data_IF_161112229074
#
_entry.id   IF_161112229074
#
_cell.length_a   1.000
_cell.length_b   1.000
_cell.length_c   1.000
_cell.angle_alpha   90.00
_cell.angle_beta   90.00
_cell.angle_gamma   90.00
#
_symmetry.space_group_name_H-M   'P 1'
#
loop_
_entity.id
_entity.type
_entity.pdbx_description
1 polymer ?
#
# COMPACT_ATOMS: atom_id res chain seq x y z
N UNK A 1 -4.88 -16.91 -11.05
CA UNK A 1 -3.88 -17.47 -9.95
C UNK A 1 -3.84 -16.33 -8.48
N UNK A 2 -4.37 -17.12 -7.66
CA UNK A 2 -5.44 -16.04 -6.45
C UNK A 2 -4.64 -15.84 -5.67
N UNK A 3 -4.94 -14.80 -5.07
CA UNK A 3 -3.84 -14.02 -3.61
C UNK A 3 -5.01 -14.79 -2.81
N UNK A 4 -4.22 -15.75 -2.13
CA UNK A 4 -5.06 -16.33 -0.85
C UNK A 4 -3.68 -16.70 0.73
N UNK A 5 -2.85 -15.81 0.36
CA UNK A 5 -1.65 -16.36 0.98
C UNK A 5 -1.45 -15.38 2.88
N UNK A 6 -2.23 -15.08 2.83
CA UNK A 6 -2.09 -14.10 3.89
C UNK A 6 -3.14 -15.02 5.51
N UNK A 7 -4.22 -15.46 4.53
CA UNK A 7 -4.95 -16.00 6.03
C UNK A 7 -4.95 -17.20 6.61
N UNK A 8 -4.31 -18.30 5.78
CA UNK A 8 -3.77 -19.60 6.50
C UNK A 8 -2.79 -19.63 6.98
N UNK A 9 -1.51 -18.98 7.22
CA UNK A 9 -0.81 -18.08 8.54
C UNK A 9 -1.12 -17.71 9.76
N UNK A 10 -1.45 -16.78 9.56
CA UNK A 10 -2.74 -16.26 10.55
C UNK A 10 -3.44 -17.27 11.17
N UNK A 11 -4.07 -18.09 11.05
CA UNK A 11 -4.83 -19.14 11.04
C UNK A 11 -4.49 -19.91 11.97
N UNK A 12 -2.71 -20.79 11.27
CA UNK A 12 -2.00 -21.54 12.12
C UNK A 12 -1.81 -20.94 13.38
N UNK A 13 -1.22 -19.49 13.15
CA UNK A 13 -0.55 -18.62 14.45
C UNK A 13 -1.37 -18.76 15.34
N UNK A 14 -2.31 -18.31 15.63
CA UNK A 14 -3.76 -18.22 16.42
C UNK A 14 -4.28 -19.85 16.92
N UNK A 15 -3.89 -21.05 16.58
CA UNK A 15 -4.92 -21.95 16.57
C UNK A 15 -6.15 -22.04 16.49
N UNK A 16 -6.85 -21.03 15.04
CA UNK A 16 -7.84 -20.85 14.56
C UNK A 16 -7.82 -21.32 13.18
N UNK A 17 -9.46 -21.69 12.82
CA UNK A 17 -9.82 -22.03 11.61
C UNK A 17 -9.85 -20.97 10.54
N UNK A 18 -9.70 -21.08 9.54
CA UNK A 18 -8.95 -19.99 8.65
C UNK A 18 -10.90 -19.45 8.36
N UNK A 19 -11.76 -20.15 8.68
CA UNK A 19 -12.92 -19.73 8.80
C UNK A 19 -13.26 -18.33 9.79
N UNK A 20 -12.48 -18.86 11.05
CA UNK A 20 -13.14 -18.03 11.81
C UNK A 20 -12.05 -16.91 11.90
N UNK A 21 -10.85 -16.56 11.79
CA UNK A 21 -9.92 -15.67 11.25
C UNK A 21 -10.70 -14.54 10.06
N UNK A 22 -11.54 -15.19 8.80
CA UNK A 22 -12.41 -14.25 7.74
C UNK A 22 -13.15 -13.81 8.49
N UNK A 23 -13.92 -14.88 9.34
CA UNK A 23 -14.88 -13.87 10.11
C UNK A 23 -14.38 -13.02 10.96
N UNK A 24 -13.74 -12.73 11.91
CA UNK A 24 -13.39 -12.00 12.40
C UNK A 24 -12.60 -10.85 11.88
N UNK A 25 -11.81 -10.88 10.71
CA UNK A 25 -11.51 -10.18 10.16
C UNK A 25 -12.59 -9.30 9.32
N UNK A 26 -13.84 -9.53 8.84
CA UNK A 26 -14.56 -8.82 8.36
C UNK A 26 -15.75 -8.19 9.68
N UNK A 27 -15.69 -8.70 10.77
CA UNK A 27 -15.91 -8.44 11.51
C UNK A 27 -15.19 -6.73 12.36
N UNK A 28 -13.86 -7.32 12.78
CA UNK A 28 -13.10 -5.63 12.31
C UNK A 28 -12.80 -4.59 11.26
N UNK A 29 -13.28 -5.02 9.78
CA UNK A 29 -13.64 -4.40 8.90
C UNK A 29 -15.19 -3.47 9.10
N UNK A 30 -15.85 -4.25 9.68
CA UNK A 30 -17.17 -3.48 9.90
C UNK A 30 -17.04 -2.55 11.47
N UNK A 31 -16.43 -2.78 12.50
CA UNK A 31 -15.96 -2.00 13.10
C UNK A 31 -15.68 -1.02 13.00
N UNK A 32 -14.26 -0.80 12.40
CA UNK A 32 -13.53 0.00 11.48
C UNK A 32 -13.99 0.89 10.28
N UNK A 33 -15.26 0.61 9.98
CA UNK A 33 -15.84 1.17 8.63
C UNK A 33 -14.38 1.02 7.52
N UNK A 34 -13.74 0.38 7.36
CA UNK A 34 -12.57 0.06 6.78
C UNK A 34 -12.54 -0.85 6.03
N UNK A 35 -12.06 -0.80 4.67
CA UNK A 35 -11.45 -2.21 3.91
C UNK A 35 -10.35 -2.38 4.31
N UNK A 36 -9.99 -3.61 4.89
CA UNK A 36 -8.97 -4.52 5.74
C UNK A 36 -8.20 -4.45 4.35
N UNK A 37 -8.75 -4.93 3.39
CA UNK A 37 -7.57 -5.14 2.25
C UNK A 37 -7.58 -3.92 1.46
N UNK A 38 -7.39 -2.74 1.53
CA UNK A 38 -6.81 -1.68 1.50
C UNK A 38 -5.34 -1.20 1.83
N UNK A 39 -4.81 -0.97 1.12
CA UNK A 39 -3.15 -0.73 1.41
C UNK A 39 -3.64 0.88 2.04
N UNK A 40 -3.54 1.33 2.07
CA UNK A 40 -3.92 2.69 2.71
C UNK A 40 -4.53 2.68 3.98
N UNK A 41 -5.38 1.72 4.26
CA UNK A 41 -6.07 0.78 5.47
C UNK A 41 -4.80 0.15 6.12
N UNK A 42 -4.28 -0.68 5.69
CA UNK A 42 -3.26 -1.12 5.89
C UNK A 42 -1.81 -0.10 6.51
N UNK A 43 -1.45 0.66 5.81
CA UNK A 43 -0.46 1.58 6.02
C UNK A 43 -0.63 1.96 7.37
N UNK A 44 -2.25 3.08 7.41
CA UNK A 44 -2.57 3.81 8.70
C UNK A 44 -2.68 2.72 9.83
N UNK A 45 -3.28 1.42 9.90
CA UNK A 45 -3.52 0.60 10.53
C UNK A 45 -1.76 0.34 11.28
N UNK A 46 -0.80 0.23 10.66
CA UNK A 46 0.46 -0.47 11.08
C UNK A 46 1.18 0.42 11.58
N UNK A 47 1.09 1.97 11.14
CA UNK A 47 1.09 3.17 12.16
C UNK A 47 0.84 3.45 13.51
N UNK A 48 -0.94 3.00 13.64
CA UNK A 48 -1.30 3.18 14.44
C UNK A 48 -1.34 1.97 15.65
N UNK A 49 -1.16 0.80 15.04
CA UNK A 49 -0.72 -0.98 15.80
C UNK A 49 0.85 -0.27 17.04
N UNK A 50 1.85 0.78 16.23
CA UNK A 50 3.16 0.69 16.19
C UNK A 50 3.77 2.25 17.04
N UNK A 51 2.05 3.29 17.43
CA UNK A 51 2.74 4.01 18.10
C UNK A 51 2.53 3.87 19.50
N UNK A 52 3.00 4.50 20.31
CA UNK A 52 3.31 3.74 21.87
C UNK A 52 2.54 4.45 22.15
N UNK A 53 2.06 4.08 23.16
CA UNK A 53 0.91 3.53 23.84
C UNK A 53 0.49 5.17 24.70
N UNK A 54 -0.24 6.14 24.84
CA UNK A 54 0.10 7.49 25.21
C UNK A 54 -0.38 7.39 26.89
N UNK A 55 1.11 7.59 27.80
CA UNK A 55 0.47 8.01 29.01
C UNK A 55 -0.34 8.41 29.79
N UNK A 56 -0.44 9.92 28.54
CA UNK A 56 -1.46 10.55 29.38
C UNK A 56 -2.40 10.96 27.71
N UNK A 57 -3.51 11.32 27.72
CA UNK A 57 -4.21 11.39 26.71
C UNK A 57 -4.96 13.13 26.94
N UNK A 58 -4.06 14.42 26.55
CA UNK A 58 -4.51 15.10 27.27
C UNK A 58 -6.21 15.39 26.81
N UNK A 59 -6.86 15.50 28.01
CA UNK A 59 -7.93 15.90 28.45
C UNK A 59 -8.28 17.26 28.15
N UNK A 60 -8.83 17.52 26.77
CA UNK A 60 -9.24 18.67 25.84
C UNK A 60 -9.77 18.80 24.52
N UNK A 61 -9.63 17.97 24.01
CA UNK A 61 -10.05 17.82 22.55
C UNK A 61 -11.29 17.05 21.78
N UNK A 62 -12.29 17.39 22.53
CA UNK A 62 -13.73 16.62 22.24
C UNK A 62 -14.20 17.32 21.49
N UNK A 63 -13.70 17.77 20.29
CA UNK A 63 -14.62 18.56 19.00
C UNK A 63 -13.99 18.03 17.73
N UNK A 64 -12.83 17.23 17.56
CA UNK A 64 -12.30 16.70 16.56
C UNK A 64 -13.54 15.27 15.96
N UNK A 65 -14.12 15.69 14.47
CA UNK A 65 -14.83 14.46 13.96
C UNK A 65 -13.82 13.18 14.38
N UNK A 66 -14.78 11.88 14.60
CA UNK A 66 -14.15 10.57 14.53
C UNK A 66 -12.98 10.45 13.51
N UNK A 67 -11.88 10.06 13.92
CA UNK A 67 -10.71 10.00 13.02
C UNK A 67 -11.16 8.66 12.21
N UNK A 68 -10.64 8.78 10.91
CA UNK A 68 -11.06 7.92 9.83
C UNK A 68 -9.88 6.86 9.32
N UNK A 69 -9.92 5.49 9.54
CA UNK A 69 -8.53 5.10 8.73
C UNK A 69 -8.07 5.52 7.43
N UNK A 70 -8.89 5.89 6.36
CA UNK A 70 -8.42 6.20 5.33
C UNK A 70 -8.16 7.38 4.85
N UNK A 71 -8.24 8.25 6.00
CA UNK A 71 -7.51 9.69 6.00
C UNK A 71 -6.15 10.28 7.19
N UNK A 72 -5.24 10.17 6.88
CA UNK A 72 -3.99 10.29 8.17
C UNK A 72 -3.93 11.67 8.19
N UNK A 73 -3.57 12.54 8.99
CA UNK A 73 -3.64 13.86 9.45
C UNK A 73 -2.42 14.54 8.85
N UNK A 74 -2.46 15.53 7.94
CA UNK A 74 -1.73 16.30 7.43
C UNK A 74 -0.28 16.51 8.07
N UNK A 75 0.80 16.22 7.45
CA UNK A 75 2.43 16.45 8.79
C UNK A 75 2.86 15.23 9.22
N UNK A 76 1.43 14.23 9.59
CA UNK A 76 2.37 13.29 10.37
C UNK A 76 3.34 12.37 9.58
N UNK A 77 3.45 12.47 8.88
CA UNK A 77 4.64 11.68 7.30
C UNK A 77 5.85 12.78 7.46
N UNK A 78 5.44 14.11 7.73
CA UNK A 78 6.57 15.25 7.20
C UNK A 78 7.95 15.20 8.63
N UNK A 79 8.61 14.21 8.97
CA UNK A 79 9.57 14.01 9.40
C UNK A 79 11.00 13.69 8.78
N UNK A 80 12.40 14.82 8.74
CA UNK A 80 13.47 14.50 8.14
C UNK A 80 13.25 12.82 8.52
N UNK A 81 13.68 11.96 9.77
CA UNK A 81 13.73 10.52 9.74
C UNK A 81 12.54 9.86 8.71
N UNK A 82 11.50 9.72 8.59
CA UNK A 82 10.27 9.69 7.36
C UNK A 82 10.90 9.84 6.18
N UNK A 83 11.25 10.92 5.63
CA UNK A 83 11.79 11.38 4.46
C UNK A 83 12.74 10.50 4.31
N UNK A 84 14.07 10.57 4.92
CA UNK A 84 15.50 9.70 4.83
C UNK A 84 15.06 8.51 4.50
N UNK A 85 14.26 7.47 5.79
CA UNK A 85 13.82 6.16 5.44
C UNK A 85 13.03 5.78 4.10
N UNK A 86 12.32 6.97 3.87
CA UNK A 86 11.31 6.58 2.58
C UNK A 86 12.21 6.90 1.30
N UNK A 87 13.15 7.65 1.31
CA UNK A 87 13.86 7.77 -0.06
C UNK A 87 14.73 6.56 -0.13
N UNK A 88 15.47 5.69 1.03
CA UNK A 88 16.19 4.41 1.66
C UNK A 88 15.05 3.75 1.30
N UNK A 89 14.58 3.88 0.86
CA UNK A 89 13.11 2.06 0.47
C UNK A 89 12.68 2.26 -1.20
N UNK A 90 12.26 3.80 -1.28
CA UNK A 90 11.70 3.92 -2.87
C UNK A 90 12.39 4.87 -3.87
N UNK A 91 13.69 5.76 -3.17
CA UNK A 91 14.37 6.82 -3.52
C UNK A 91 15.27 6.39 -4.91
N UNK A 92 15.29 5.04 -5.25
CA UNK A 92 15.92 5.06 -6.53
C UNK A 92 14.86 4.03 -7.75
N UNK A 93 13.52 4.09 -7.43
CA UNK A 93 12.41 3.69 -8.08
C UNK A 93 12.44 4.57 -9.65
N UNK A 94 12.49 3.83 -11.42
CA UNK A 94 12.34 4.75 -11.91
C UNK A 94 10.70 5.05 -12.32
N UNK A 95 10.50 6.77 -12.72
CA UNK A 95 9.60 7.18 -12.59
C UNK A 95 8.29 6.15 -12.85
N UNK A 96 8.14 5.60 -14.20
CA UNK A 96 7.33 4.75 -14.53
C UNK A 96 7.21 3.88 -13.49
N UNK A 97 7.97 2.85 -13.09
CA UNK A 97 8.12 1.76 -12.17
C UNK A 97 7.40 2.53 -10.76
N UNK A 98 7.79 3.59 -10.42
CA UNK A 98 7.16 4.16 -9.01
C UNK A 98 5.75 4.82 -9.49
N UNK A 99 5.06 5.25 -10.64
CA UNK A 99 3.66 5.33 -10.66
C UNK A 99 2.93 4.18 -10.82
N UNK A 100 3.66 3.10 -11.89
CA UNK A 100 2.88 1.59 -11.64
C UNK A 100 2.47 0.88 -10.20
N UNK A 101 3.91 1.11 -9.61
CA UNK A 101 3.63 0.30 -7.87
C UNK A 101 2.65 1.80 -7.00
N UNK A 102 2.31 2.90 -7.50
CA UNK A 102 1.71 3.64 -6.46
C UNK A 102 0.25 3.28 -6.95
N UNK A 103 0.14 3.13 -8.41
CA UNK A 103 -1.45 2.70 -8.92
C UNK A 103 -1.52 1.55 -8.13
N UNK A 104 -1.02 0.40 -8.56
CA UNK A 104 -1.28 -0.98 -7.98
C UNK A 104 -1.80 -0.78 -6.54
N UNK A 105 -0.88 -0.19 -5.87
CA UNK A 105 -1.39 -0.09 -4.03
C UNK A 105 -2.48 0.41 -3.86
N UNK A 106 -3.11 1.74 -4.87
CA UNK A 106 -4.25 2.28 -4.90
C UNK A 106 -5.58 1.09 -5.23
N UNK A 107 -4.99 0.85 -6.10
CA UNK A 107 -6.41 -0.61 -6.35
C UNK A 107 -6.18 -1.70 -5.33
N UNK A 108 -5.40 -1.79 -4.25
CA UNK A 108 -5.78 -2.87 -3.57
C UNK A 108 -4.92 -3.66 -4.02
N UNK A 109 -3.61 -3.65 -4.74
CA UNK A 109 -2.75 -4.66 -5.03
C UNK A 109 -3.73 -5.47 -5.78
N UNK A 110 -4.74 -5.43 -6.87
CA UNK A 110 -5.23 -5.98 -8.29
C UNK A 110 -4.58 -5.40 -8.94
N UNK A 111 -3.96 -6.38 -10.11
CA UNK A 111 -3.38 -6.38 -10.95
C UNK A 111 -4.22 -5.95 -12.14
N UNK A 112 -5.28 -6.38 -11.99
CA UNK A 112 -6.60 -6.06 -13.55
C UNK A 112 -7.18 -4.23 -13.05
N UNK A 113 -7.14 -4.14 -12.53
CA UNK A 113 -7.99 -2.31 -12.16
C UNK A 113 -6.93 -1.69 -12.30
N UNK A 114 -5.55 -1.92 -11.74
CA UNK A 114 -4.39 -0.80 -12.12
C UNK A 114 -4.40 -0.97 -13.53
N UNK A 115 -3.73 -2.13 -14.36
CA UNK A 115 -3.18 -2.04 -15.16
C UNK A 115 -4.20 -1.48 -16.47
N UNK A 116 -5.76 -1.93 -16.21
CA UNK A 116 -7.01 -0.79 -16.58
C UNK A 116 -6.60 0.88 -16.74
N UNK A 117 -6.66 1.19 -15.76
CA UNK A 117 -6.22 2.42 -14.88
C UNK A 117 -4.87 2.98 -15.74
N UNK A 118 -4.08 2.22 -15.54
CA UNK A 118 -2.79 2.59 -16.45
C UNK A 118 -2.58 2.43 -18.17
N UNK A 119 -3.90 2.15 -18.55
CA UNK A 119 -4.35 2.15 -19.69
C UNK A 119 -2.78 0.63 -20.33
N UNK A 120 -2.32 -0.52 -19.42
CA UNK A 120 -1.57 -1.56 -20.29
C UNK A 120 -2.05 -2.92 -19.89
N UNK A 121 -1.06 -3.67 -20.57
CA UNK A 121 -1.58 -4.94 -20.42
C UNK A 121 -1.42 -5.68 -19.13
N UNK A 122 -2.02 -6.88 -18.25
CA UNK A 122 -1.70 -6.91 -17.41
C UNK A 122 -0.35 -7.55 -17.15
N UNK A 123 0.26 -8.17 -18.04
CA UNK A 123 1.30 -8.94 -18.24
C UNK A 123 2.66 -7.88 -17.95
N UNK A 124 2.06 -6.76 -18.59
CA UNK A 124 3.31 -5.63 -18.56
C UNK A 124 3.14 -4.71 -17.12
N UNK A 125 2.01 -5.11 -16.61
CA UNK A 125 1.89 -4.70 -15.14
C UNK A 125 2.57 -5.79 -13.91
N UNK A 126 2.66 -7.15 -14.34
CA UNK A 126 2.94 -7.96 -13.84
C UNK A 126 4.72 -7.50 -13.82
N UNK A 127 5.16 -7.45 -14.82
CA UNK A 127 6.62 -7.56 -15.38
C UNK A 127 6.93 -6.49 -14.83
N UNK A 128 6.37 -4.66 -14.45
CA UNK A 128 7.09 -4.22 -13.90
C UNK A 128 7.03 -4.15 -12.13
N UNK A 129 6.04 -4.72 -12.19
CA UNK A 129 5.93 -4.99 -10.59
C UNK A 129 6.91 -6.34 -9.98
N UNK A 130 7.65 -7.36 -10.84
CA UNK A 130 8.61 -7.84 -10.79
C UNK A 130 9.81 -6.93 -10.37
N UNK A 131 9.68 -5.99 -11.36
CA UNK A 131 10.97 -5.18 -11.50
C UNK A 131 10.84 -4.02 -10.35
N UNK A 132 10.06 -3.66 -9.24
CA UNK A 132 9.92 -3.15 -8.35
C UNK A 132 10.27 -4.14 -7.48
N UNK A 133 9.64 -5.18 -7.31
CA UNK A 133 10.59 -6.20 -6.10
C UNK A 133 11.68 -6.65 -5.97
N UNK A 134 12.08 -6.60 -7.39
CA UNK A 134 13.61 -7.24 -7.24
C UNK A 134 14.34 -5.59 -7.16
N UNK A 135 13.96 -4.47 -7.45
CA UNK A 135 14.88 -3.06 -7.05
C UNK A 135 14.57 -2.72 -5.27
N UNK A 136 13.37 -2.95 -4.93
CA UNK A 136 12.98 -2.93 -3.01
C UNK A 136 13.78 -4.05 -2.40
N UNK A 137 14.27 -4.61 -3.46
CA UNK A 137 14.50 -6.24 -2.64
C UNK A 137 13.82 -6.92 -1.40
N UNK A 138 12.04 -6.72 -1.80
CA UNK A 138 11.20 -7.25 -1.35
C UNK A 138 10.08 -7.96 -1.63
N UNK A 139 9.13 -8.44 -0.66
CA UNK A 139 8.17 -9.61 -1.12
C UNK A 139 7.26 -8.41 -1.36
N UNK A 140 6.00 -7.83 -2.46
CA UNK A 140 5.31 -7.20 -2.48
C UNK A 140 4.01 -7.95 -2.15
N UNK A 141 3.93 -9.51 -2.20
CA UNK A 141 3.16 -10.28 -1.49
C UNK A 141 2.95 -10.66 -0.60
N UNK A 142 3.29 -9.45 0.26
CA UNK A 142 3.36 -9.46 1.86
C UNK A 142 2.31 -8.48 2.00
N UNK A 143 1.76 -8.38 2.86
CA UNK A 143 0.46 -7.41 3.21
C UNK A 143 1.87 -5.75 4.04
N UNK A 144 2.05 -6.40 5.03
CA UNK A 144 2.76 -5.60 5.51
C UNK A 144 4.14 -4.53 5.18
N UNK A 145 4.47 -5.43 3.80
CA UNK A 145 5.54 -4.70 3.00
C UNK A 145 4.94 -3.96 2.06
N UNK A 146 3.61 -3.82 1.51
CA UNK A 146 3.09 -3.22 0.54
C UNK A 146 2.71 -2.26 1.37
N UNK A 147 2.36 -2.15 2.70
CA UNK A 147 1.61 -0.98 3.85
C UNK A 147 2.74 -0.09 3.85
N UNK A 148 4.37 -0.41 4.24
CA UNK A 148 5.47 0.14 4.20
C UNK A 148 5.93 0.89 3.15
N UNK A 149 5.84 0.43 2.24
CA UNK A 149 6.39 0.96 0.52
C UNK A 149 5.17 2.33 0.21
N UNK A 150 3.60 1.72 0.96
CA UNK A 150 2.57 2.63 0.26
C UNK A 150 2.87 3.56 1.20
N UNK A 151 3.27 3.98 2.25
CA UNK A 151 3.49 4.96 3.34
C UNK A 151 4.77 5.67 2.87
N UNK A 152 5.84 4.82 2.51
CA UNK A 152 7.48 5.38 1.57
C UNK A 152 6.86 6.25 0.44
N UNK A 153 5.77 6.43 -0.20
CA UNK A 153 5.74 6.54 -1.44
C UNK A 153 4.74 7.58 -1.24
N UNK A 154 4.06 8.14 -0.32
CA UNK A 154 3.34 9.13 -0.09
C UNK A 154 4.72 10.28 0.65
N UNK A 155 5.49 9.49 1.19
CA UNK A 155 6.15 10.34 2.12
C UNK A 155 7.13 10.83 1.33
N UNK A 156 7.31 10.45 -0.02
CA UNK A 156 8.17 10.50 -1.46
C UNK A 156 7.62 11.14 -2.11
N UNK A 157 6.14 11.72 -2.17
CA UNK A 157 5.81 12.29 -3.04
C UNK A 157 5.95 13.57 -3.42
N UNK A 158 6.75 13.50 -4.26
CA UNK A 158 7.44 14.77 -4.95
C UNK A 158 7.43 15.48 -6.39
N UNK A 159 5.71 14.73 -6.70
CA UNK A 159 5.03 15.32 -7.81
C UNK A 159 4.10 14.37 -8.37
N UNK A 160 3.27 14.39 -9.83
CA UNK A 160 2.56 14.02 -9.86
C UNK A 160 2.90 12.28 -10.38
N UNK A 161 2.93 11.25 -9.16
CA UNK A 161 2.86 9.98 -9.53
C UNK A 161 1.18 9.34 -10.42
N UNK A 162 1.22 10.35 -11.36
CA UNK A 162 -0.26 10.21 -11.93
C UNK A 162 -0.23 9.31 -13.28
N UNK A 163 -1.24 8.38 -13.41
CA UNK A 163 -0.87 7.63 -14.68
C UNK A 163 -0.94 7.93 -15.91
N UNK A 164 -1.08 9.40 -16.07
CA UNK A 164 -1.45 10.05 -17.03
C UNK A 164 -0.13 10.65 -17.87
N UNK A 165 0.81 11.00 -16.67
CA UNK A 165 2.90 10.91 -16.58
C UNK A 165 3.16 9.81 -17.41
N UNK A 166 2.62 8.44 -17.26
CA UNK A 166 3.59 7.73 -18.20
C UNK A 166 3.61 7.00 -19.73
N UNK A 167 4.74 7.34 -20.76
CA UNK A 167 4.53 7.31 -21.88
C UNK A 167 3.72 6.63 -22.64
N UNK A 168 2.25 7.35 -22.72
CA UNK A 168 1.34 5.91 -23.82
C UNK A 168 2.40 5.96 -25.20
N UNK A 169 2.63 4.48 -24.83
CA UNK A 169 2.84 3.79 -26.46
C UNK A 169 1.66 3.65 -26.99
N UNK A 170 1.75 4.85 -28.37
CA UNK A 170 0.94 4.70 -29.25
C UNK A 170 1.22 3.54 -30.52
N UNK A 171 0.35 2.67 -30.47
CA UNK A 171 -0.04 1.98 -31.61
C UNK A 171 1.39 1.05 -32.14
N UNK A 172 1.89 -0.13 -31.81
CA UNK A 172 3.02 -1.38 -32.48
C UNK A 172 4.33 -0.68 -32.48
N UNK A 173 4.90 -1.45 -31.95
CA UNK A 173 6.44 -2.40 -31.74
C UNK A 173 7.17 -2.73 -30.99
N UNK A 174 7.49 -3.44 -30.74
CA UNK A 174 8.52 -4.13 -29.65
C UNK A 174 9.90 -4.65 -31.07
N UNK A 175 10.79 -3.39 -30.65
CA UNK A 175 12.14 -4.96 -30.72
C UNK A 175 13.17 -3.31 -30.41
N UNK A 176 13.57 -3.23 -29.66
CA UNK A 176 15.29 -3.15 -28.97
C UNK A 176 16.01 -4.16 -27.94
N UNK A 177 16.36 -5.11 -27.89
CA UNK A 177 17.54 -5.94 -28.31
C UNK A 177 17.17 -7.27 -28.37
#
# INVERSE_FOLDING_TARGET
>A
MVPHRLQPRAAAALGLSAGTVRARIRELSRLLRADLEDATVQAHLLLVLRAPASAEIPEGETGAAPARLETLPDGILDTEAVRAWAHGLVGGLEPHLRIALACWLDHHARTAPAAAELHVHRTTLSNWLAQCAEHLAQNLGDATVRAEVHLALRATRTGPDDPAALPRRGGRTYRRL
#
